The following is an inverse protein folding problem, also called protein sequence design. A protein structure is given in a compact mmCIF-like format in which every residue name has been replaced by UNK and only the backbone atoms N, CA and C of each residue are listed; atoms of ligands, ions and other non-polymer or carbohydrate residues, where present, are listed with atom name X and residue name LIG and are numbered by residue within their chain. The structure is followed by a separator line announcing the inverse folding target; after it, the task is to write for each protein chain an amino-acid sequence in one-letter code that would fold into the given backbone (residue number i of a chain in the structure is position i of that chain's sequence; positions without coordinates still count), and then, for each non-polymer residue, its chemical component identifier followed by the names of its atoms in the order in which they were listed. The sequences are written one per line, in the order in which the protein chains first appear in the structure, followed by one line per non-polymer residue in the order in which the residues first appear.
data_IF_295561984741
#
_entry.id   IF_295561984741
#
_cell.length_a   1.000
_cell.length_b   1.000
_cell.length_c   1.000
_cell.angle_alpha   90.00
_cell.angle_beta   90.00
_cell.angle_gamma   90.00
#
_symmetry.space_group_name_H-M   'P 1'
#
loop_
_entity.id
_entity.type
_entity.pdbx_description
1 polymer ?
#
# COMPACT_ATOMS: atom_id res chain seq x y z
N UNK A 1 14.17 17.70 12.74
CA UNK A 1 12.40 17.61 12.06
C UNK A 1 11.93 18.02 11.18
N UNK A 2 11.80 17.19 10.10
CA UNK A 2 11.14 17.81 9.21
C UNK A 2 9.83 16.80 8.43
N UNK A 3 9.35 15.95 9.58
CA UNK A 3 8.16 15.80 9.65
C UNK A 3 7.23 15.35 11.08
N UNK A 4 6.62 16.49 11.75
CA UNK A 4 5.97 15.96 12.67
C UNK A 4 5.20 14.99 13.20
N UNK A 5 5.33 14.53 14.51
CA UNK A 5 4.55 12.86 14.62
C UNK A 5 4.94 11.87 13.76
N UNK A 6 5.96 11.94 13.26
CA UNK A 6 6.97 10.76 12.27
C UNK A 6 6.99 9.91 13.48
N UNK A 7 7.69 10.09 14.05
CA UNK A 7 8.11 9.10 15.31
C UNK A 7 6.60 8.05 16.11
N UNK A 8 5.82 9.41 16.88
CA UNK A 8 4.37 8.96 17.04
C UNK A 8 3.42 7.49 16.29
N UNK A 9 3.95 7.79 14.81
CA UNK A 9 2.73 7.66 13.99
C UNK A 9 4.20 5.72 13.47
N UNK A 10 5.11 6.31 13.29
CA UNK A 10 5.94 5.22 12.93
C UNK A 10 6.68 4.54 13.43
N UNK A 11 7.52 5.26 14.48
CA UNK A 11 8.93 5.43 15.13
C UNK A 11 8.44 3.18 15.54
N UNK A 12 7.69 3.70 16.67
CA UNK A 12 7.66 1.51 17.20
C UNK A 12 7.84 0.60 16.06
N UNK A 13 7.48 0.85 14.95
CA UNK A 13 7.64 -0.14 13.63
C UNK A 13 8.98 -0.23 13.76
N UNK A 14 9.33 0.82 13.43
CA UNK A 14 11.00 0.90 12.82
C UNK A 14 11.45 0.36 13.91
N UNK A 15 11.32 0.69 15.29
CA UNK A 15 12.27 -0.15 16.43
C UNK A 15 11.93 -1.22 16.55
N UNK A 16 11.14 -1.88 16.15
CA UNK A 16 11.04 -3.00 16.12
C UNK A 16 11.31 -4.09 15.07
N UNK A 17 11.25 -3.61 13.97
CA UNK A 17 12.11 -3.93 12.72
C UNK A 17 13.52 -3.83 12.69
N UNK A 18 14.23 -2.90 13.43
CA UNK A 18 15.72 -2.58 13.63
C UNK A 18 16.41 -3.87 14.51
N UNK A 19 15.08 -4.56 15.32
CA UNK A 19 15.65 -6.13 16.22
C UNK A 19 15.84 -7.02 15.08
N UNK A 20 15.32 -6.85 13.86
CA UNK A 20 15.56 -7.95 13.05
C UNK A 20 16.88 -7.56 11.94
N UNK A 21 17.50 -6.49 12.22
CA UNK A 21 18.67 -6.54 11.13
C UNK A 21 20.41 -7.44 11.27
N UNK A 22 20.27 -7.84 12.19
CA UNK A 22 21.45 -9.43 12.63
C UNK A 22 21.33 -10.17 11.84
N UNK A 23 22.51 -10.71 11.00
CA UNK A 23 22.05 -11.68 10.33
C UNK A 23 22.14 -13.20 10.53
N UNK A 24 21.05 -13.89 10.38
CA UNK A 24 21.73 -15.52 11.04
C UNK A 24 20.90 -15.66 12.57
N UNK A 25 20.71 -14.61 13.04
CA UNK A 25 19.63 -14.69 14.20
C UNK A 25 18.12 -14.57 14.12
N UNK A 26 17.91 -14.26 12.93
CA UNK A 26 16.36 -13.86 12.89
C UNK A 26 15.56 -14.86 11.72
N UNK A 27 14.70 -14.98 11.46
CA UNK A 27 14.20 -15.90 10.51
C UNK A 27 13.50 -14.76 9.71
N UNK A 28 12.58 -14.74 8.91
CA UNK A 28 12.36 -13.73 7.55
C UNK A 28 11.20 -12.85 8.19
N UNK A 29 11.07 -11.95 7.99
CA UNK A 29 10.19 -10.45 8.57
C UNK A 29 8.71 -11.13 8.49
N UNK A 30 8.50 -11.73 7.81
CA UNK A 30 6.79 -12.50 7.13
C UNK A 30 6.44 -13.80 8.73
N UNK A 31 7.14 -14.04 9.36
CA UNK A 31 7.23 -14.95 10.45
C UNK A 31 7.70 -14.39 11.96
N UNK A 32 7.97 -13.13 12.03
CA UNK A 32 8.04 -12.15 13.43
C UNK A 32 7.13 -11.78 13.95
N UNK A 33 6.96 -11.21 15.25
CA UNK A 33 6.18 -10.87 15.88
C UNK A 33 6.36 -9.18 15.88
N UNK A 34 7.16 -8.57 14.54
CA UNK A 34 7.21 -7.00 14.71
C UNK A 34 6.18 -6.14 13.75
N UNK A 35 5.07 -6.65 13.90
CA UNK A 35 4.17 -5.92 13.36
C UNK A 35 4.14 -5.85 11.77
N UNK A 36 4.91 -6.61 11.04
CA UNK A 36 5.01 -6.68 9.43
C UNK A 36 3.70 -7.47 8.98
N UNK A 37 2.68 -6.66 8.35
CA UNK A 37 2.04 -7.48 7.32
C UNK A 37 2.05 -7.30 5.69
N UNK A 38 1.53 -8.18 5.78
CA UNK A 38 1.81 -8.87 4.11
C UNK A 38 1.12 -7.80 3.41
N UNK A 39 1.74 -6.77 2.57
CA UNK A 39 1.21 -5.84 1.76
C UNK A 39 0.14 -5.88 0.69
N UNK A 40 -1.32 -5.54 0.37
CA UNK A 40 -1.56 -5.61 -1.07
C UNK A 40 -0.75 -4.96 -2.05
N UNK A 41 -0.53 -5.65 -3.50
CA UNK A 41 -0.45 -4.31 -4.30
C UNK A 41 -1.31 -3.78 -5.27
N UNK A 42 -1.11 -2.52 -5.49
CA UNK A 42 -2.06 -1.84 -6.39
C UNK A 42 -2.00 -2.11 -7.43
N UNK A 43 -3.14 -2.19 -7.93
CA UNK A 43 -3.70 -2.68 -9.45
C UNK A 43 -3.16 -1.67 -10.80
N UNK A 44 -3.12 -0.18 -10.36
CA UNK A 44 -2.41 0.97 -11.19
C UNK A 44 -1.24 0.80 -11.07
N UNK A 45 -0.77 1.14 -9.98
CA UNK A 45 0.50 1.40 -9.99
C UNK A 45 2.35 0.48 -9.89
N UNK A 46 1.05 -0.93 -9.32
CA UNK A 46 2.20 -2.27 -8.77
C UNK A 46 2.60 -1.94 -7.97
N UNK A 47 3.32 -1.13 -7.23
CA UNK A 47 3.14 -0.42 -5.76
C UNK A 47 2.85 -1.02 -4.38
N UNK A 48 3.32 -1.58 -3.59
CA UNK A 48 2.27 -2.12 -2.36
C UNK A 48 1.71 -0.65 -1.31
N UNK A 49 0.51 -1.46 -1.50
CA UNK A 49 -0.70 -0.22 -0.54
C UNK A 49 -0.04 -0.24 0.66
N UNK A 50 1.01 0.77 1.30
CA UNK A 50 1.18 0.57 2.67
C UNK A 50 0.99 1.50 3.75
N UNK A 51 -0.04 2.55 3.02
CA UNK A 51 -1.38 3.13 4.10
C UNK A 51 -2.75 2.65 3.95
N UNK A 52 -2.96 2.02 4.84
CA UNK A 52 -4.00 1.58 5.13
C UNK A 52 -5.35 1.73 4.92
N UNK A 53 -5.34 3.34 5.38
CA UNK A 53 -6.08 4.53 5.36
C UNK A 53 -6.63 4.73 4.19
N UNK A 54 -5.96 4.61 3.24
CA UNK A 54 -5.73 5.22 2.00
C UNK A 54 -6.37 4.04 1.04
N UNK A 55 -6.13 2.33 1.43
CA UNK A 55 -6.58 1.63 0.47
C UNK A 55 -7.54 1.53 0.52
N UNK A 56 -7.96 1.33 -1.33
CA UNK A 56 -9.23 0.76 -1.31
C UNK A 56 -9.03 -0.62 -2.22
N UNK A 57 -10.28 -1.61 -2.22
CA UNK A 57 -10.57 -2.55 -2.82
C UNK A 57 -11.96 -2.14 -3.31
N UNK A 58 -11.77 -2.60 -4.57
CA UNK A 58 -13.45 -2.66 -5.42
C UNK A 58 -12.95 -3.60 -6.85
N UNK A 59 -14.55 -4.11 -7.13
CA UNK A 59 -14.47 -4.91 -8.10
C UNK A 59 -14.78 -3.41 -9.26
N UNK A 60 -13.62 -4.10 -10.20
CA UNK A 60 -13.33 -3.74 -11.34
C UNK A 60 -13.31 -4.38 -12.70
N UNK A 61 -14.68 -4.58 -13.39
CA UNK A 61 -14.78 -5.61 -14.73
C UNK A 61 -14.65 -6.56 -14.41
N UNK A 62 -15.77 -6.68 -13.25
CA UNK A 62 -15.82 -8.58 -12.67
C UNK A 62 -14.73 -8.76 -11.89
N UNK A 63 -13.44 -8.05 -11.95
CA UNK A 63 -12.24 -8.84 -11.47
C UNK A 63 -12.33 -7.78 -9.81
N UNK A 64 -11.72 -8.50 -8.36
CA UNK A 64 -11.50 -7.94 -7.31
C UNK A 64 -9.95 -7.09 -7.39
N UNK A 65 -10.07 -5.69 -7.10
CA UNK A 65 -8.78 -5.15 -7.35
C UNK A 65 -8.74 -4.12 -5.74
N UNK A 66 -7.17 -4.15 -5.53
CA UNK A 66 -6.86 -3.25 -4.88
C UNK A 66 -5.76 -2.14 -5.31
N UNK A 67 -6.39 -0.77 -4.69
CA UNK A 67 -5.72 0.31 -4.96
C UNK A 67 -5.08 1.32 -3.75
N UNK A 68 -3.43 1.91 -3.68
CA UNK A 68 -2.98 2.36 -2.57
C UNK A 68 -3.25 4.33 -2.31
N UNK A 69 -4.61 4.47 -3.30
CA UNK A 69 -4.61 6.04 -3.25
C UNK A 69 -6.09 5.94 -3.99
N UNK A 70 -7.09 6.87 -3.86
CA UNK A 70 -8.50 7.12 -4.22
C UNK A 70 -7.84 7.57 -6.04
N UNK A 71 -6.75 8.39 -6.22
CA UNK A 71 -5.89 8.61 -7.12
C UNK A 71 -5.91 7.24 -8.18
N UNK A 72 -5.05 6.26 -7.99
CA UNK A 72 -4.63 5.44 -8.67
C UNK A 72 -6.57 4.47 -8.84
N UNK A 73 -7.32 4.17 -7.93
CA UNK A 73 -8.72 4.02 -8.45
C UNK A 73 -9.36 4.34 -9.58
N UNK A 74 -9.23 6.25 -9.03
CA UNK A 74 -10.01 6.90 -10.41
C UNK A 74 -9.30 6.29 -11.60
N UNK A 75 -8.07 6.63 -11.78
CA UNK A 75 -7.43 6.00 -12.81
C UNK A 75 -7.63 4.87 -13.63
N UNK A 76 -7.53 3.84 -13.30
CA UNK A 76 -8.27 2.66 -13.44
C UNK A 76 -9.63 2.28 -13.73
N UNK A 77 -10.35 2.66 -12.69
CA UNK A 77 -11.73 2.62 -12.74
C UNK A 77 -12.67 4.15 -13.26
N UNK A 78 -12.44 4.95 -13.92
CA UNK A 78 -12.96 5.64 -14.43
C UNK A 78 -11.74 6.53 -15.65
N UNK A 79 -10.74 7.11 -15.67
CA UNK A 79 -10.26 7.43 -16.90
C UNK A 79 -9.61 7.08 -17.98
N UNK A 80 -9.13 5.86 -17.57
CA UNK A 80 -9.18 5.33 -18.83
C UNK A 80 -9.82 4.24 -19.21
N UNK A 81 -11.51 4.43 -19.20
CA UNK A 81 -12.60 3.88 -19.77
C UNK A 81 -12.70 4.39 -21.20
N UNK A 82 -13.22 3.44 -21.87
CA UNK A 82 -13.79 4.00 -23.32
C UNK A 82 -14.28 5.08 -23.93
N UNK A 83 -15.00 5.63 -22.97
CA UNK A 83 -15.49 6.52 -23.05
C UNK A 83 -14.92 7.97 -21.92
N UNK A 84 -14.30 8.95 -21.70
CA UNK A 84 -14.17 9.68 -20.51
C UNK A 84 -14.78 11.60 -20.94
N UNK A 85 -15.92 11.88 -19.84
CA UNK A 85 -16.32 13.14 -20.49
C UNK A 85 -16.86 13.18 -21.67
N UNK A 86 -17.53 12.23 -22.15
CA UNK A 86 -17.93 12.22 -23.57
C UNK A 86 -17.18 12.36 -24.72
N UNK A 87 -15.81 11.76 -24.31
CA UNK A 87 -14.46 11.56 -25.16
C UNK A 87 -14.01 10.25 -25.17
N UNK A 88 -13.51 9.76 -26.34
CA UNK A 88 -13.07 8.59 -26.29
C UNK A 88 -11.18 8.71 -25.85
N UNK A 89 -11.00 7.72 -24.97
CA UNK A 89 -9.81 7.51 -23.91
C UNK A 89 -9.24 7.22 -24.92
#
# INVERSE_FOLDING_TARGET
HKYPGWYSKYGKWWEAYNRLAYPGRNKPIAFKEVGYQYPHRCWTCMVPALIREDMIVEKVDGQWRTYCSETCYWTDAVAFRGEYEGRET
#
